data_IF_372839879924
#
_entry.id   IF_372839879924
#
_cell.length_a   1.000
_cell.length_b   1.000
_cell.length_c   1.000
_cell.angle_alpha   90.00
_cell.angle_beta   90.00
_cell.angle_gamma   90.00
#
_symmetry.space_group_name_H-M   'P 1'
#
loop_
_entity.id
_entity.type
_entity.pdbx_description
1 polymer ?
#
# COMPACT_ATOMS: atom_id res chain seq x y z
N UNK A 1 -3.21 -18.95 -5.28
CA UNK A 1 -1.70 -17.43 -5.71
C UNK A 1 -1.03 -17.21 -4.54
N UNK A 2 -0.03 -17.74 -4.70
CA UNK A 2 1.25 -17.27 -4.03
C UNK A 2 1.95 -15.92 -3.07
N UNK A 3 2.85 -15.32 -2.57
CA UNK A 3 3.41 -14.15 -2.99
C UNK A 3 4.16 -13.63 -3.73
N UNK A 4 4.92 -14.28 -4.47
CA UNK A 4 5.44 -13.75 -5.30
C UNK A 4 4.62 -13.56 -6.73
N UNK A 5 3.83 -14.27 -7.23
CA UNK A 5 2.79 -13.81 -7.90
C UNK A 5 1.49 -12.90 -7.70
N UNK A 6 1.62 -12.75 -6.60
CA UNK A 6 0.95 -11.69 -5.61
C UNK A 6 2.05 -9.80 -6.10
N UNK A 7 2.90 -10.13 -5.59
CA UNK A 7 3.83 -9.29 -6.05
C UNK A 7 3.95 -9.03 -7.44
N UNK A 8 3.96 -9.59 -8.52
CA UNK A 8 4.22 -9.31 -9.79
C UNK A 8 2.99 -9.24 -10.49
N UNK A 9 2.06 -9.40 -9.64
CA UNK A 9 0.73 -8.61 -10.31
C UNK A 9 0.50 -7.39 -10.00
N UNK A 10 0.55 -7.41 -8.85
CA UNK A 10 0.43 -5.86 -8.28
C UNK A 10 1.48 -4.85 -9.36
N UNK A 11 3.04 -5.06 -9.78
CA UNK A 11 3.81 -4.50 -10.47
C UNK A 11 3.30 -4.56 -11.71
N UNK A 12 2.83 -5.26 -12.41
CA UNK A 12 2.45 -5.42 -13.93
C UNK A 12 0.73 -4.28 -14.02
N UNK A 13 0.30 -4.40 -12.76
CA UNK A 13 -0.46 -3.27 -12.61
C UNK A 13 -0.15 -1.75 -12.37
N UNK A 14 1.45 -1.49 -12.30
CA UNK A 14 1.75 -0.79 -11.72
C UNK A 14 1.43 -0.08 -10.25
N UNK A 15 1.68 -0.89 -9.87
CA UNK A 15 1.53 -1.05 -7.56
C UNK A 15 3.00 -1.80 -7.26
N UNK A 16 3.23 -0.81 -6.31
CA UNK A 16 4.65 -1.30 -5.58
C UNK A 16 4.24 -1.06 -3.84
N UNK A 17 4.55 -2.21 -3.55
CA UNK A 17 4.41 -2.63 -1.78
C UNK A 17 5.19 -1.66 -1.07
N UNK A 18 5.21 -1.04 -0.42
CA UNK A 18 6.60 -0.31 0.67
C UNK A 18 5.60 -0.44 2.70
N UNK A 19 6.77 -0.63 3.48
CA UNK A 19 6.10 -0.59 4.91
C UNK A 19 6.46 0.84 5.30
N UNK A 20 6.15 1.73 6.26
CA UNK A 20 6.60 2.36 7.22
C UNK A 20 7.29 1.93 7.78
N UNK A 21 7.73 0.85 8.31
CA UNK A 21 8.75 -0.03 9.31
C UNK A 21 10.21 -0.42 8.27
N UNK A 22 10.95 0.07 8.72
CA UNK A 22 12.15 -0.52 7.88
C UNK A 22 12.79 -1.76 8.63
N UNK A 23 12.77 -1.65 9.66
CA UNK A 23 12.87 -2.88 10.42
C UNK A 23 12.31 -2.79 11.90
N UNK A 24 12.33 -3.95 12.73
CA UNK A 24 11.77 -3.92 14.29
C UNK A 24 11.91 -5.25 14.48
N UNK A 25 11.74 -5.96 15.73
CA UNK A 25 11.33 -6.58 16.29
C UNK A 25 10.03 -6.70 16.91
N UNK A 26 9.29 -7.67 16.27
CA UNK A 26 8.26 -7.97 16.74
C UNK A 26 7.73 -9.71 17.20
N UNK A 27 7.33 -9.84 18.01
CA UNK A 27 7.12 -11.37 19.05
C UNK A 27 5.55 -11.42 18.16
N UNK A 28 5.16 -12.80 17.72
CA UNK A 28 4.01 -13.21 16.85
C UNK A 28 3.65 -11.68 15.73
N UNK A 29 2.30 -11.94 15.69
CA UNK A 29 2.03 -11.12 14.25
C UNK A 29 1.05 -9.76 14.46
N UNK A 30 1.25 -9.67 15.54
CA UNK A 30 0.08 -8.01 16.43
C UNK A 30 0.97 -7.01 16.62
N UNK A 31 0.74 -5.85 16.15
CA UNK A 31 1.29 -5.32 15.74
C UNK A 31 1.97 -4.43 17.62
N UNK A 32 0.90 -4.52 18.15
CA UNK A 32 0.94 -4.44 19.79
C UNK A 32 2.25 -4.77 20.05
N UNK A 33 2.76 -5.63 19.15
CA UNK A 33 4.10 -6.82 19.92
C UNK A 33 5.85 -6.04 19.21
N UNK A 34 5.26 -4.60 18.04
CA UNK A 34 5.99 -4.56 16.99
C UNK A 34 7.16 -3.36 18.76
N UNK A 35 8.48 -3.96 18.78
CA UNK A 35 9.36 -2.65 19.33
C UNK A 35 10.65 -2.38 18.27
N UNK A 36 11.49 -1.69 19.06
CA UNK A 36 12.42 -1.15 18.25
C UNK A 36 12.37 -0.73 16.59
N UNK A 37 11.52 -0.25 16.69
CA UNK A 37 11.13 0.13 15.17
C UNK A 37 11.61 1.19 14.67
N UNK A 38 12.49 0.97 13.08
CA UNK A 38 12.83 2.11 12.89
C UNK A 38 12.27 2.49 11.77
N UNK A 39 11.68 3.80 11.10
CA UNK A 39 11.21 3.90 10.35
C UNK A 39 11.78 3.99 8.66
N UNK A 40 11.01 4.00 8.06
CA UNK A 40 11.72 3.69 6.12
C UNK A 40 12.43 4.93 5.81
N UNK A 41 13.19 5.13 5.15
CA UNK A 41 13.50 6.45 4.63
C UNK A 41 12.91 6.96 3.57
N UNK A 42 11.94 7.75 3.38
CA UNK A 42 11.17 8.57 2.51
C UNK A 42 12.34 8.84 1.03
N UNK A 43 12.83 9.76 1.25
CA UNK A 43 14.21 10.11 0.80
C UNK A 43 14.45 8.34 -0.52
N UNK A 44 14.47 7.30 -0.05
CA UNK A 44 14.64 6.30 -0.74
C UNK A 44 13.49 5.90 -1.35
N UNK A 45 12.68 6.17 -1.35
CA UNK A 45 11.63 5.77 -1.90
C UNK A 45 11.17 6.58 -3.15
N UNK A 46 11.31 7.78 -3.20
CA UNK A 46 11.25 9.03 -4.09
C UNK A 46 12.72 8.80 -5.57
N UNK A 47 14.09 8.22 -4.95
CA UNK A 47 14.98 8.01 -5.93
C UNK A 47 14.87 6.90 -6.78
N UNK A 48 14.34 5.77 -6.19
CA UNK A 48 13.69 4.53 -6.85
C UNK A 48 12.51 4.80 -7.79
N UNK A 49 11.23 5.59 -7.27
CA UNK A 49 9.98 5.93 -7.87
C UNK A 49 9.63 7.77 -8.19
N UNK A 50 10.28 7.71 -9.47
CA UNK A 50 10.40 9.02 -9.98
C UNK A 50 8.99 9.32 -10.75
N UNK A 51 8.06 8.36 -11.13
CA UNK A 51 6.49 8.50 -11.46
C UNK A 51 5.42 7.78 -10.27
N UNK A 52 6.21 8.03 -9.04
CA UNK A 52 5.16 8.35 -7.78
C UNK A 52 4.26 9.49 -7.91
N UNK A 53 2.88 9.25 -7.67
CA UNK A 53 2.21 10.24 -7.43
C UNK A 53 1.17 10.52 -6.92
N UNK A 54 0.70 9.02 -6.35
CA UNK A 54 -0.33 8.80 -5.37
C UNK A 54 0.30 7.79 -4.23
N UNK A 55 -0.18 8.10 -3.32
CA UNK A 55 0.47 7.28 -1.68
C UNK A 55 -1.22 6.72 -1.12
N UNK A 56 -1.07 5.54 -0.86
CA UNK A 56 -2.61 4.74 -0.16
C UNK A 56 -2.12 4.43 0.98
N UNK A 57 -2.67 4.66 2.21
CA UNK A 57 -2.11 4.05 3.62
C UNK A 57 -3.46 3.62 3.85
N UNK A 58 -2.94 2.26 4.51
CA UNK A 58 -3.34 1.06 4.42
C UNK A 58 -3.73 1.59 6.17
N UNK A 59 -5.05 1.46 6.71
CA UNK A 59 -5.23 2.09 8.11
C UNK A 59 -5.02 3.34 8.80
N UNK A 60 -5.47 3.33 9.73
CA UNK A 60 -5.31 4.81 10.30
C UNK A 60 -4.22 5.03 10.80
N UNK A 61 -3.41 3.30 11.13
CA UNK A 61 -1.98 3.50 11.78
C UNK A 61 -1.24 4.43 10.56
N UNK A 62 -0.89 3.76 9.59
CA UNK A 62 0.28 4.33 8.32
C UNK A 62 -0.47 5.45 7.63
N UNK A 63 -1.55 6.37 7.75
CA UNK A 63 -2.45 6.81 7.59
C UNK A 63 -1.85 8.01 8.46
N UNK A 64 -1.05 8.29 9.62
CA UNK A 64 -0.83 8.98 10.37
C UNK A 64 0.47 10.02 9.76
N UNK A 65 1.19 9.45 8.84
CA UNK A 65 2.03 10.19 7.36
C UNK A 65 1.34 10.70 6.70
N UNK A 66 -0.04 10.87 6.38
CA UNK A 66 -0.33 11.44 4.76
C UNK A 66 -0.10 13.13 5.01
N UNK A 67 -0.34 13.69 6.08
CA UNK A 67 0.05 15.16 5.76
C UNK A 67 1.73 15.05 5.42
N UNK A 68 2.38 14.31 5.92
CA UNK A 68 3.87 14.39 5.03
C UNK A 68 3.78 14.13 3.64
N UNK A 69 3.07 13.55 3.53
CA UNK A 69 3.42 12.80 1.72
C UNK A 69 2.10 13.64 1.03
N UNK A 70 1.11 14.58 1.69
CA UNK A 70 0.57 15.62 0.91
C UNK A 70 1.30 17.12 1.10
N UNK A 71 1.99 17.12 1.65
CA UNK A 71 3.08 18.23 1.65
C UNK A 71 3.86 18.35 1.05
N UNK A 72 4.26 16.94 0.86
CA UNK A 72 5.06 16.80 -0.38
C UNK A 72 4.73 16.58 -1.92
N UNK A 73 3.92 17.34 -2.23
CA UNK A 73 2.98 17.00 -3.32
C UNK A 73 2.37 15.59 -4.08
N UNK A 74 1.85 14.79 -3.20
CA UNK A 74 1.35 13.46 -3.73
C UNK A 74 -0.32 13.55 -3.18
N UNK A 75 -0.62 13.02 -4.16
CA UNK A 75 -2.17 12.53 -4.39
C UNK A 75 -2.24 11.42 -2.25
N UNK A 76 -2.87 11.77 -2.06
CA UNK A 76 -3.13 10.78 -0.78
C UNK A 76 -4.52 10.15 -0.20
N UNK A 77 -4.63 9.08 0.12
CA UNK A 77 -5.75 8.28 0.59
C UNK A 77 -5.48 7.74 1.80
N UNK A 78 -6.24 7.32 2.63
CA UNK A 78 -6.65 6.50 3.80
C UNK A 78 -7.79 6.07 3.62
N UNK A 79 -7.25 4.22 3.39
CA UNK A 79 -7.90 3.08 3.21
C UNK A 79 -8.14 2.57 4.58
N UNK A 80 -9.45 1.73 4.64
CA UNK A 80 -9.74 0.64 5.77
C UNK A 80 -8.61 -0.07 5.72
N UNK A 81 -8.06 -0.78 6.93
CA UNK A 81 -7.37 -1.92 7.19
C UNK A 81 -7.88 -3.12 6.52
N UNK A 82 -7.03 -3.45 5.60
CA UNK A 82 -7.32 -5.04 5.06
C UNK A 82 -7.03 -6.54 6.08
N UNK A 83 -6.44 -5.83 6.71
CA UNK A 83 -6.33 -6.75 7.89
C UNK A 83 -7.80 -7.32 8.45
N UNK A 84 -7.69 -8.44 8.64
CA UNK A 84 -8.51 -9.46 8.88
C UNK A 84 -8.71 -8.86 10.36
N UNK A 85 -7.66 -8.79 11.63
CA UNK A 85 -8.46 -7.22 12.63
C UNK A 85 -9.10 -6.54 12.50
N UNK A 86 -9.16 -6.04 11.80
CA UNK A 86 -9.92 -5.09 10.99
C UNK A 86 -11.60 -5.43 11.12
N UNK A 87 -12.08 -6.11 12.02
CA UNK A 87 -13.18 -7.36 11.57
C UNK A 87 -14.60 -5.84 11.76
N UNK A 88 -14.19 -4.41 12.06
CA UNK A 88 -15.73 -3.74 11.93
C UNK A 88 -15.86 -3.18 10.57
N UNK A 89 -15.58 -3.82 9.37
CA UNK A 89 -16.21 -3.40 8.02
C UNK A 89 -16.34 -4.22 7.43
N UNK A 90 -17.10 -4.44 6.69
CA UNK A 90 -17.28 -6.10 5.78
C UNK A 90 -16.28 -5.96 4.36
N UNK A 91 -16.16 -7.56 4.26
CA UNK A 91 -15.19 -7.81 3.02
C UNK A 91 -15.47 -6.43 2.07
N UNK A 92 -16.84 -6.49 1.36
CA UNK A 92 -17.94 -5.64 -0.08
C UNK A 92 -17.02 -4.35 0.92
N UNK A 93 -17.35 -3.74 1.87
CA UNK A 93 -17.16 -1.72 2.10
C UNK A 93 -15.70 -1.79 2.09
N UNK A 94 -14.86 -2.51 2.78
CA UNK A 94 -13.59 -2.68 2.08
C UNK A 94 -13.40 -2.41 0.82
N UNK A 95 -13.52 -3.44 -0.13
CA UNK A 95 -13.54 -3.61 -1.49
C UNK A 95 -13.78 -2.29 -2.00
N UNK A 96 -15.17 -1.94 -2.25
CA UNK A 96 -15.72 -0.70 -2.47
C UNK A 96 -14.99 0.86 -1.80
N UNK A 97 -14.28 0.79 -0.65
CA UNK A 97 -13.14 1.75 -0.59
C UNK A 97 -11.67 1.41 -1.59
N UNK A 98 -11.55 0.36 -1.58
CA UNK A 98 -9.87 -0.29 -2.33
C UNK A 98 -10.39 -0.18 -3.98
N UNK A 99 -11.56 -0.32 -4.68
CA UNK A 99 -11.81 -0.35 -5.79
C UNK A 99 -11.48 1.38 -6.19
N UNK A 100 -11.43 2.69 -5.56
CA UNK A 100 -11.35 4.25 -5.45
C UNK A 100 -9.71 4.30 -5.96
N UNK A 101 -8.36 3.29 -5.42
CA UNK A 101 -7.56 3.29 -5.65
C UNK A 101 -7.00 4.04 -7.28
N UNK A 102 -7.90 3.07 -7.93
CA UNK A 102 -7.40 3.08 -9.32
C UNK A 102 -8.27 4.05 -10.27
N UNK A 103 -7.12 4.76 -11.11
CA UNK A 103 -7.90 5.42 -11.47
C UNK A 103 -8.29 4.72 -13.09
N UNK A 104 -9.59 5.05 -13.37
CA UNK A 104 -10.21 4.32 -14.50
C UNK A 104 -9.75 5.14 -15.98
N UNK A 105 -8.99 6.34 -15.88
CA UNK A 105 -8.11 6.64 -16.97
C UNK A 105 -6.73 6.03 -16.93
N UNK A 106 -6.30 5.25 -16.05
CA UNK A 106 -4.93 4.48 -16.43
C UNK A 106 -5.43 2.86 -16.28
N UNK A 107 -6.48 2.63 -16.06
CA UNK A 107 -6.82 1.12 -15.38
C UNK A 107 -7.51 0.42 -16.88
N UNK A 108 -6.49 -0.67 -17.88
CA UNK A 108 -7.38 -1.31 -18.41
C UNK A 108 -6.90 -2.39 -17.97
N UNK A 109 -8.42 -2.68 -17.59
CA UNK A 109 -9.01 -4.15 -16.88
C UNK A 109 -8.54 -4.28 -15.40
N UNK A 110 -9.71 -4.96 -14.74
CA UNK A 110 -9.40 -6.05 -13.95
C UNK A 110 -9.70 -5.00 -12.30
N UNK A 111 -10.97 -5.33 -11.41
CA UNK A 111 -11.40 -4.47 -9.87
C UNK A 111 -12.43 -5.46 -9.54
N UNK A 112 -11.95 -7.05 -9.88
CA UNK A 112 -13.05 -8.19 -9.50
C UNK A 112 -12.12 -9.47 -8.69
N UNK A 113 -10.75 -9.76 -8.92
CA UNK A 113 -9.87 -10.14 -8.45
C UNK A 113 -9.27 -10.05 -7.47
N UNK A 114 -9.02 -8.87 -7.13
CA UNK A 114 -7.46 -8.21 -6.27
C UNK A 114 -7.55 -8.37 -4.92
N UNK A 115 -9.04 -8.36 -4.20
CA UNK A 115 -9.05 -8.57 -2.86
C UNK A 115 -9.19 -8.79 -1.43
N UNK A 116 -8.76 -10.40 -1.89
CA UNK A 116 -8.50 -11.41 -0.87
C UNK A 116 -7.03 -11.13 0.17
N UNK A 117 -6.00 -10.63 -0.54
CA UNK A 117 -4.83 -10.30 0.13
C UNK A 117 -4.00 -8.71 -0.68
N UNK A 118 -3.96 -8.20 0.47
CA UNK A 118 -2.94 -6.96 0.65
C UNK A 118 -2.82 -6.16 1.76
N UNK A 119 -1.72 -6.54 2.58
CA UNK A 119 -2.17 -5.78 3.17
C UNK A 119 -0.75 -4.40 3.40
N UNK A 120 -0.52 -3.74 2.41
CA UNK A 120 -0.91 -1.71 2.05
C UNK A 120 -0.78 -2.35 0.27
N UNK A 121 -0.95 -1.01 0.14
CA UNK A 121 -0.99 -0.80 -1.75
C UNK A 121 -0.15 0.92 -1.83
N UNK A 122 0.94 0.83 -2.59
CA UNK A 122 1.21 2.47 -3.46
C UNK A 122 1.41 1.78 -5.03
N UNK A 123 0.97 2.89 -5.87
CA UNK A 123 1.31 2.90 -6.95
C UNK A 123 2.72 3.09 -7.81
N UNK A 124 3.09 2.18 -8.11
CA UNK A 124 4.56 2.24 -8.83
C UNK A 124 4.47 1.52 -10.40
N UNK A 125 4.31 1.50 -11.45
CA UNK A 125 5.53 2.59 -11.96
C UNK A 125 6.86 1.88 -12.08
N UNK A 126 6.92 0.38 -12.27
CA UNK A 126 8.53 0.18 -13.22
C UNK A 126 8.38 0.55 -14.83
N UNK A 127 9.28 1.20 -15.12
CA UNK A 127 9.79 1.17 -16.17
C UNK A 127 10.89 -0.38 -16.57
N UNK A 128 10.66 -1.11 -18.23
CA UNK A 128 11.66 -2.39 -17.91
C UNK A 128 12.88 -1.94 -18.20
N UNK A 129 13.67 -2.93 -18.07
CA UNK A 129 15.58 -2.96 -18.72
C UNK A 129 16.16 -2.39 -17.46
N UNK A 130 17.67 -2.88 -18.15
CA UNK A 130 18.73 -2.93 -18.42
C UNK A 130 19.21 -1.13 -19.45
#
# INVERSE_FOLDING_TARGET
MDYDERLARLLAHQIGLWDTIATCKREGSLDAAIRQAQANEFGVLLRHSPHLFRVCFNGKTSGKSEQRFSMAGFETLVLPSSSPAYAHMSFDDKLAAWKKVVDPKRAIALLDEVVPAIDTIHVRIPNLGA
#
